data_IF_910044164454
#
_entry.id   IF_910044164454
#
_cell.length_a   1.000
_cell.length_b   1.000
_cell.length_c   1.000
_cell.angle_alpha   90.00
_cell.angle_beta   90.00
_cell.angle_gamma   90.00
#
_symmetry.space_group_name_H-M   'P 1'
#
loop_
_entity.id
_entity.type
_entity.pdbx_description
1 polymer ?
#
# COMPACT_ATOMS: atom_id res chain seq x y z
N UNK A 1 28.21 24.41 33.45
CA UNK A 1 27.61 23.08 31.94
C UNK A 1 27.47 22.02 33.19
N UNK A 2 26.12 21.56 33.10
CA UNK A 2 26.11 20.56 33.65
C UNK A 2 26.11 19.36 32.83
N UNK A 3 26.83 17.80 33.30
CA UNK A 3 27.54 16.83 32.83
C UNK A 3 26.54 16.60 32.05
N UNK A 4 25.40 17.01 31.45
CA UNK A 4 24.37 16.16 30.30
C UNK A 4 24.72 17.05 28.83
N UNK A 5 25.68 17.81 28.99
CA UNK A 5 26.23 18.81 27.39
C UNK A 5 28.00 18.36 26.97
N UNK A 6 28.60 17.61 27.72
CA UNK A 6 29.73 17.29 27.14
C UNK A 6 29.45 15.79 25.87
N UNK A 7 30.27 15.70 25.05
CA UNK A 7 29.82 15.02 23.45
C UNK A 7 30.50 13.85 24.13
N UNK A 8 29.56 12.19 24.51
CA UNK A 8 30.34 11.32 24.82
C UNK A 8 30.65 10.38 23.75
N UNK A 9 31.47 10.43 23.90
CA UNK A 9 32.80 9.60 22.93
C UNK A 9 32.11 8.17 22.68
N UNK A 10 31.51 7.67 21.94
CA UNK A 10 31.30 5.94 21.57
C UNK A 10 32.45 5.50 21.71
N UNK A 11 33.57 4.65 22.12
CA UNK A 11 34.77 4.30 21.58
C UNK A 11 34.35 2.54 21.17
N UNK A 12 34.72 2.54 19.58
CA UNK A 12 34.76 1.17 19.48
C UNK A 12 35.74 0.67 19.28
N UNK A 13 37.13 1.00 19.32
CA UNK A 13 38.17 0.06 20.14
C UNK A 13 38.77 0.42 21.18
N UNK A 14 38.53 -1.02 21.86
CA UNK A 14 38.58 -1.69 22.78
C UNK A 14 38.24 -0.67 23.81
N UNK A 15 36.90 -0.21 23.36
CA UNK A 15 36.24 0.81 24.55
C UNK A 15 35.86 -0.09 25.95
N UNK A 16 35.25 -0.87 25.49
CA UNK A 16 34.66 -2.20 26.87
C UNK A 16 36.12 -2.39 27.72
N UNK A 17 37.45 -2.80 27.24
CA UNK A 17 38.47 -2.77 27.60
C UNK A 17 39.19 -1.92 28.74
N UNK A 18 38.50 -0.85 28.55
CA UNK A 18 38.98 0.85 28.75
C UNK A 18 38.56 0.94 30.39
N UNK A 19 39.59 1.40 31.29
CA UNK A 19 39.04 1.12 32.87
C UNK A 19 37.98 2.37 33.35
N UNK A 20 37.87 3.74 32.10
CA UNK A 20 36.53 4.71 32.28
C UNK A 20 36.36 4.14 30.72
N UNK A 21 34.83 3.32 30.70
CA UNK A 21 34.10 3.40 29.48
C UNK A 21 32.53 4.19 29.50
N UNK A 22 32.73 5.05 28.68
CA UNK A 22 31.35 5.37 28.80
C UNK A 22 30.80 4.58 27.24
N UNK A 23 30.90 4.06 26.33
CA UNK A 23 30.79 2.82 26.15
C UNK A 23 30.07 1.94 26.60
N UNK A 24 30.57 1.29 27.86
CA UNK A 24 30.32 0.38 28.30
C UNK A 24 29.29 0.95 28.92
N UNK A 25 29.34 1.85 29.79
CA UNK A 25 28.17 2.68 30.68
C UNK A 25 26.96 2.90 29.87
N UNK A 26 26.75 3.30 28.75
CA UNK A 26 25.72 3.16 27.83
C UNK A 26 24.67 1.86 27.44
N UNK A 27 26.02 0.54 26.68
CA UNK A 27 25.64 -0.51 26.80
C UNK A 27 24.35 -1.25 28.11
N UNK A 28 25.55 -1.44 29.45
CA UNK A 28 24.47 -1.55 30.84
C UNK A 28 23.36 -0.59 30.80
N UNK A 29 23.38 0.82 30.43
CA UNK A 29 22.47 1.09 30.40
C UNK A 29 21.28 1.23 29.48
N UNK A 30 21.50 -0.04 28.72
CA UNK A 30 20.36 0.04 27.10
C UNK A 30 20.31 -1.70 27.93
N UNK A 31 20.71 -2.49 28.90
CA UNK A 31 20.35 -3.52 29.03
C UNK A 31 19.81 -3.80 29.84
N UNK A 32 19.45 -3.00 30.87
CA UNK A 32 19.58 -2.95 32.37
C UNK A 32 18.22 -1.89 32.90
N UNK A 33 16.81 -2.15 33.31
CA UNK A 33 16.16 -0.59 33.46
C UNK A 33 16.77 -0.37 34.54
N UNK A 34 16.88 -1.12 36.16
CA UNK A 34 17.25 -0.50 36.99
C UNK A 34 18.44 -0.08 37.88
N UNK A 35 18.49 1.04 38.12
CA UNK A 35 19.46 1.78 38.52
C UNK A 35 20.65 1.36 39.38
N UNK A 36 19.87 0.72 40.33
CA UNK A 36 20.81 -0.06 41.72
C UNK A 36 21.96 -0.78 40.83
N UNK A 37 20.99 -2.35 39.66
CA UNK A 37 21.73 -2.87 39.14
C UNK A 37 22.69 -2.62 38.50
N UNK A 38 22.31 -1.50 37.63
CA UNK A 38 23.36 -0.70 36.54
C UNK A 38 24.89 -0.03 37.04
N UNK A 39 24.61 0.78 38.04
CA UNK A 39 25.58 1.33 39.22
C UNK A 39 26.23 0.05 39.89
N UNK A 40 25.75 -0.95 40.15
CA UNK A 40 26.67 -2.12 40.33
C UNK A 40 27.58 -2.58 39.35
N UNK A 41 27.05 -2.86 38.71
CA UNK A 41 27.55 -3.38 37.45
C UNK A 41 28.99 -2.54 37.12
N UNK A 42 28.34 -1.53 36.30
CA UNK A 42 29.01 0.00 35.90
C UNK A 42 30.82 -0.05 37.02
N UNK A 43 30.57 -0.02 38.36
CA UNK A 43 31.49 -0.31 39.20
C UNK A 43 32.52 -1.40 39.09
N UNK A 44 31.65 -2.91 39.24
CA UNK A 44 32.11 -4.28 38.92
C UNK A 44 33.01 -3.66 37.82
N UNK A 45 32.53 -3.03 36.90
CA UNK A 45 33.54 -3.29 35.97
C UNK A 45 34.47 -2.51 35.43
N UNK A 46 34.94 -1.50 36.18
CA UNK A 46 35.70 -0.21 36.55
C UNK A 46 36.93 -1.03 37.42
N UNK A 47 36.30 -2.41 38.00
CA UNK A 47 37.60 -3.13 38.72
C UNK A 47 38.92 -4.09 37.73
N UNK A 48 37.72 -4.28 36.69
CA UNK A 48 38.14 -5.33 36.37
C UNK A 48 37.70 -5.51 34.62
N UNK A 49 38.35 -4.30 34.00
CA UNK A 49 38.37 -3.74 32.52
C UNK A 49 39.14 -4.72 31.41
N UNK A 50 40.16 -5.22 31.54
CA UNK A 50 41.18 -5.82 31.09
C UNK A 50 39.99 -7.21 30.44
N UNK A 51 39.59 -7.81 31.12
CA UNK A 51 38.49 -8.85 30.57
C UNK A 51 37.36 -8.51 29.86
N UNK A 52 36.96 -7.58 29.20
CA UNK A 52 35.93 -6.85 28.54
C UNK A 52 36.55 -6.72 27.16
N UNK A 53 37.07 -7.51 26.37
CA UNK A 53 37.51 -7.51 25.12
C UNK A 53 36.72 -7.58 23.93
N UNK A 54 35.63 -7.89 24.25
CA UNK A 54 34.85 -8.03 23.05
C UNK A 54 33.51 -8.34 23.83
N UNK A 55 32.00 -8.06 23.18
CA UNK A 55 30.89 -8.38 23.43
C UNK A 55 30.66 -9.44 24.05
N UNK A 56 31.18 -10.69 23.62
CA UNK A 56 30.91 -11.83 24.14
C UNK A 56 31.31 -11.91 25.52
N UNK A 57 32.14 -11.41 25.81
CA UNK A 57 33.18 -11.50 27.19
C UNK A 57 32.44 -10.45 28.55
N UNK A 58 31.88 -9.16 27.54
CA UNK A 58 31.05 -8.07 28.04
C UNK A 58 30.11 -8.51 28.95
N UNK A 59 29.21 -9.31 27.21
CA UNK A 59 27.80 -9.64 28.23
C UNK A 59 27.54 -11.36 29.08
N UNK A 60 29.07 -11.80 28.97
CA UNK A 60 29.09 -12.46 30.14
C UNK A 60 29.49 -12.24 31.28
N UNK A 61 30.34 -11.52 31.80
CA UNK A 61 30.93 -10.41 32.44
C UNK A 61 29.25 -9.81 33.17
N UNK A 62 28.10 -9.31 32.37
CA UNK A 62 26.78 -8.81 32.62
C UNK A 62 26.37 -9.46 33.61
N UNK A 63 26.15 -10.38 32.84
CA UNK A 63 25.27 -11.83 33.69
C UNK A 63 25.89 -12.13 34.79
N UNK A 64 27.28 -12.35 35.00
CA UNK A 64 28.18 -12.74 36.05
C UNK A 64 27.66 -11.86 37.43
N UNK A 65 27.95 -10.33 36.80
CA UNK A 65 27.75 -9.25 38.06
C UNK A 65 26.16 -9.59 38.39
N UNK A 66 25.10 -9.31 37.30
CA UNK A 66 23.91 -9.56 37.97
C UNK A 66 23.28 -10.70 38.88
N UNK A 67 23.83 -12.03 38.56
CA UNK A 67 23.92 -12.91 39.54
C UNK A 67 24.77 -12.43 40.42
N UNK A 68 25.81 -11.99 40.56
CA UNK A 68 26.01 -11.44 42.71
C UNK A 68 25.49 -11.24 43.03
N UNK A 69 24.53 -9.66 42.28
CA UNK A 69 24.01 -8.68 42.72
C UNK A 69 22.66 -9.13 43.82
N UNK A 70 22.22 -10.22 42.43
CA UNK A 70 20.79 -11.06 42.68
C UNK A 70 20.92 -11.80 43.85
N UNK A 71 22.31 -12.53 44.28
CA UNK A 71 22.26 -13.35 44.97
C UNK A 71 22.61 -12.59 46.65
N UNK A 72 23.00 -11.21 46.26
CA UNK A 72 23.39 -10.33 47.88
C UNK A 72 22.01 -9.43 48.00
N UNK A 73 21.03 -9.24 47.11
CA UNK A 73 20.15 -8.35 47.27
C UNK A 73 18.81 -8.77 47.10
N UNK A 74 18.68 -9.84 46.41
CA UNK A 74 17.10 -10.40 46.04
C UNK A 74 16.79 -10.18 44.89
N UNK A 75 15.52 -10.67 44.46
CA UNK A 75 14.71 -10.43 43.24
C UNK A 75 13.89 -9.59 43.31
N UNK A 76 13.30 -9.33 44.51
CA UNK A 76 12.08 -8.89 44.75
C UNK A 76 11.80 -7.10 44.49
N UNK A 77 12.99 -6.59 44.17
CA UNK A 77 13.69 -5.20 43.93
C UNK A 77 13.41 -4.65 42.67
N UNK A 78 13.58 -5.68 41.72
CA UNK A 78 14.27 -5.77 40.36
C UNK A 78 12.93 -5.20 38.91
N UNK A 79 12.60 -4.26 38.20
CA UNK A 79 11.58 -4.36 37.54
C UNK A 79 11.87 -5.29 36.31
N UNK A 80 12.66 -5.86 36.32
CA UNK A 80 13.13 -6.78 35.17
C UNK A 80 13.76 -8.49 35.63
N UNK A 81 13.58 -9.01 35.43
CA UNK A 81 14.61 -10.24 35.26
C UNK A 81 16.23 -10.14 34.46
N UNK A 82 17.28 -10.13 34.62
CA UNK A 82 18.44 -9.46 34.27
C UNK A 82 18.80 -10.67 33.34
N UNK A 83 18.09 -11.90 33.38
CA UNK A 83 18.86 -12.94 32.44
C UNK A 83 17.71 -12.39 30.64
N UNK A 84 16.86 -12.11 31.39
CA UNK A 84 15.67 -11.81 30.25
C UNK A 84 16.26 -10.32 29.81
N UNK A 85 16.57 -9.56 30.36
CA UNK A 85 17.22 -7.94 29.75
C UNK A 85 18.11 -8.59 28.56
N UNK A 86 19.26 -9.55 29.76
CA UNK A 86 20.68 -9.84 28.24
C UNK A 86 20.02 -10.53 27.26
N UNK A 87 19.19 -11.58 27.24
CA UNK A 87 18.51 -12.00 25.82
C UNK A 87 17.57 -11.22 25.16
N UNK A 88 17.14 -10.40 25.81
CA UNK A 88 16.21 -9.76 24.77
C UNK A 88 16.99 -8.73 24.25
N UNK A 89 18.58 -8.16 24.66
CA UNK A 89 19.85 -7.57 24.42
C UNK A 89 20.17 -8.58 23.13
N UNK A 90 20.77 -9.05 23.33
CA UNK A 90 21.53 -9.99 22.37
C UNK A 90 20.24 -10.24 20.84
N UNK A 91 19.74 -10.95 20.95
CA UNK A 91 18.24 -10.78 19.94
C UNK A 91 18.45 -9.52 19.12
N UNK A 92 17.92 -8.22 20.10
CA UNK A 92 18.27 -7.26 19.37
C UNK A 92 19.04 -6.98 18.59
N UNK A 93 20.71 -6.99 18.97
CA UNK A 93 21.73 -7.09 18.62
C UNK A 93 21.79 -8.03 16.91
N UNK A 94 21.56 -9.41 17.18
CA UNK A 94 21.23 -10.32 16.45
C UNK A 94 20.65 -9.90 15.29
N UNK A 95 18.96 -8.97 15.59
CA UNK A 95 18.33 -8.07 14.54
C UNK A 95 18.96 -7.31 13.89
N UNK A 96 19.46 -6.74 14.25
CA UNK A 96 20.57 -5.92 13.50
C UNK A 96 21.57 -5.51 12.61
N UNK A 97 22.22 -6.95 13.21
CA UNK A 97 23.36 -7.51 12.14
C UNK A 97 22.51 -7.70 11.09
N UNK A 98 21.70 -8.65 10.94
CA UNK A 98 20.89 -9.01 9.81
C UNK A 98 20.08 -8.29 8.91
N UNK A 99 19.86 -6.92 9.78
CA UNK A 99 19.41 -6.35 8.51
C UNK A 99 19.69 -6.03 7.26
N UNK A 100 20.89 -5.89 7.07
CA UNK A 100 21.59 -5.90 5.79
C UNK A 100 22.33 -7.37 5.33
N UNK A 101 21.88 -8.35 5.85
CA UNK A 101 22.14 -9.37 5.57
C UNK A 101 21.58 -9.99 4.26
N UNK A 102 22.02 -9.91 3.04
CA UNK A 102 21.71 -10.47 1.90
C UNK A 102 20.78 -11.88 1.96
N UNK A 103 21.79 -12.71 2.66
CA UNK A 103 22.10 -14.58 2.45
C UNK A 103 20.24 -14.55 3.47
N UNK A 104 20.11 -13.86 4.55
CA UNK A 104 19.04 -14.00 5.70
C UNK A 104 18.14 -13.66 4.44
N UNK A 105 17.63 -12.98 3.61
CA UNK A 105 16.65 -11.88 2.74
C UNK A 105 15.74 -12.77 2.02
N UNK A 106 14.58 -13.08 1.59
CA UNK A 106 13.79 -13.90 0.67
C UNK A 106 14.60 -13.46 -0.79
N UNK A 107 14.62 -12.16 -1.25
CA UNK A 107 15.47 -12.01 -2.22
C UNK A 107 17.00 -11.26 -2.03
N UNK A 108 18.05 -12.03 -2.09
CA UNK A 108 19.16 -11.20 -1.42
C UNK A 108 19.65 -10.09 -2.18
N UNK A 109 19.11 -9.25 -3.41
CA UNK A 109 19.12 -8.67 -4.35
C UNK A 109 18.21 -7.21 -4.18
N UNK A 110 17.12 -7.28 -3.09
CA UNK A 110 15.97 -6.39 -2.44
C UNK A 110 16.85 -5.51 -1.49
N UNK A 111 18.21 -6.10 -1.34
CA UNK A 111 19.00 -4.94 0.03
C UNK A 111 19.38 -4.02 0.03
N UNK A 112 20.61 -3.78 -1.70
CA UNK A 112 21.35 -3.04 -1.62
C UNK A 112 20.61 -2.31 -3.26
N UNK A 113 20.57 -1.28 -2.99
CA UNK A 113 20.37 -0.51 -4.44
C UNK A 113 20.96 -0.89 -5.70
N UNK A 114 20.54 -1.24 -7.15
CA UNK A 114 20.96 -1.73 -7.97
C UNK A 114 21.69 -1.11 -8.50
N UNK A 115 23.65 -0.97 -8.47
CA UNK A 115 24.17 -0.12 -9.28
C UNK A 115 25.02 -1.25 -10.35
N UNK A 116 24.95 -0.95 -11.51
CA UNK A 116 25.63 -1.76 -12.56
C UNK A 116 26.74 -1.32 -12.64
N UNK A 117 27.62 -0.26 -12.10
CA UNK A 117 29.54 0.05 -11.99
C UNK A 117 29.87 -0.49 -10.76
N UNK A 118 29.14 -1.67 -9.76
CA UNK A 118 29.70 -2.66 -9.30
C UNK A 118 29.00 -4.05 -9.86
N UNK A 119 28.48 -4.81 -8.78
CA UNK A 119 27.72 -6.07 -9.03
C UNK A 119 26.49 -6.33 -9.32
N UNK A 120 25.61 -4.93 -9.16
CA UNK A 120 24.16 -4.86 -9.48
C UNK A 120 23.50 -4.33 -11.03
N UNK A 121 22.41 -4.94 -10.89
CA UNK A 121 21.34 -4.89 -12.30
C UNK A 121 21.59 -3.35 -12.62
N UNK A 122 20.83 -3.43 -13.96
CA UNK A 122 20.84 -1.96 -14.28
C UNK A 122 19.23 -1.90 -13.78
N UNK A 123 18.75 -1.20 -13.62
CA UNK A 123 17.59 -0.34 -13.12
C UNK A 123 16.38 -1.01 -13.91
N UNK A 124 16.76 -0.84 -15.14
CA UNK A 124 16.13 -1.24 -16.77
C UNK A 124 15.63 -2.83 -16.56
N UNK A 125 16.24 -3.87 -15.46
CA UNK A 125 16.28 -4.71 -15.96
C UNK A 125 15.85 -5.11 -14.73
N UNK A 126 15.65 -4.94 -13.48
CA UNK A 126 15.64 -4.99 -12.03
C UNK A 126 13.65 -4.86 -12.15
N UNK A 127 13.05 -6.52 -11.15
CA UNK A 127 11.60 -6.56 -11.15
C UNK A 127 12.22 -5.97 -9.41
N UNK A 128 11.21 -4.89 -9.14
CA UNK A 128 11.14 -4.35 -7.40
C UNK A 128 10.97 -5.41 -6.66
N UNK A 129 11.10 -6.84 -6.56
CA UNK A 129 10.12 -7.91 -5.74
C UNK A 129 10.98 -8.26 -4.79
N UNK A 130 10.50 -8.10 -3.29
CA UNK A 130 11.40 -8.16 -2.01
C UNK A 130 10.55 -9.67 -1.70
N UNK A 131 9.49 -10.05 -1.47
CA UNK A 131 9.05 -11.50 -1.36
C UNK A 131 7.79 -11.61 -2.36
N UNK A 132 7.50 -13.01 -2.58
CA UNK A 132 6.21 -13.53 -3.14
C UNK A 132 4.88 -13.83 -2.51
N UNK A 133 4.12 -14.26 -3.35
CA UNK A 133 2.73 -14.91 -2.80
C UNK A 133 2.03 -15.43 -4.03
N UNK A 134 2.62 -16.74 -4.14
CA UNK A 134 1.72 -16.90 -5.11
C UNK A 134 0.72 -17.93 -5.13
N UNK A 135 -0.40 -16.73 -4.83
CA UNK A 135 -2.03 -17.47 -4.63
C UNK A 135 -3.00 -17.26 -5.65
N UNK A 136 -2.35 -16.96 -6.63
CA UNK A 136 -3.29 -16.55 -8.32
C UNK A 136 -2.61 -18.33 -9.09
N UNK A 137 -3.80 -18.50 -9.79
CA UNK A 137 -4.15 -19.10 -11.08
C UNK A 137 -5.53 -19.13 -11.31
N UNK A 138 -5.56 -19.86 -12.94
CA UNK A 138 -6.62 -19.94 -14.10
C UNK A 138 -8.02 -19.88 -13.22
N UNK A 139 -7.78 -20.97 -11.73
CA UNK A 139 -9.20 -20.63 -11.27
C UNK A 139 -9.75 -19.75 -10.24
N UNK A 140 -8.86 -18.64 -9.84
CA UNK A 140 -8.88 -18.01 -8.97
C UNK A 140 -9.47 -17.32 -9.35
N UNK A 141 -10.84 -16.72 -8.86
CA UNK A 141 -12.12 -15.37 -9.21
C UNK A 141 -11.14 -14.00 -8.70
N UNK A 142 -11.14 -13.81 -9.30
CA UNK A 142 -10.13 -11.78 -10.02
C UNK A 142 -10.99 -11.19 -10.16
N UNK A 143 -11.27 -10.20 -9.67
CA UNK A 143 -11.70 -9.07 -9.80
C UNK A 143 -10.94 -7.73 -9.19
N UNK A 144 -11.68 -6.41 -9.90
CA UNK A 144 -10.80 -5.20 -9.92
C UNK A 144 -11.38 -4.19 -10.07
N UNK A 145 -10.50 -2.62 -9.59
CA UNK A 145 -10.97 -1.43 -10.07
C UNK A 145 -9.68 -0.50 -9.24
N UNK A 146 -10.19 0.84 -10.43
CA UNK A 146 -9.47 1.97 -10.04
C UNK A 146 -8.87 3.02 -11.05
N UNK A 147 -7.70 3.28 -10.91
CA UNK A 147 -7.30 4.59 -12.15
C UNK A 147 -7.96 3.54 -13.47
N UNK A 148 -7.59 4.54 -14.72
CA UNK A 148 -7.24 4.16 -15.97
C UNK A 148 -6.14 3.09 -15.93
N UNK A 149 -5.19 2.63 -15.25
CA UNK A 149 -4.22 1.96 -15.20
C UNK A 149 -5.05 0.46 -14.83
N UNK A 150 -5.80 0.55 -13.92
CA UNK A 150 -6.34 -0.84 -13.57
C UNK A 150 -7.21 -1.85 -14.52
N UNK A 151 -7.25 -0.76 -15.97
CA UNK A 151 -7.60 -1.42 -16.71
C UNK A 151 -6.74 -2.31 -17.42
N UNK A 152 -5.81 -2.15 -17.65
CA UNK A 152 -4.53 -2.30 -18.30
C UNK A 152 -4.20 -3.70 -17.66
N UNK A 153 -4.51 -3.62 -16.62
CA UNK A 153 -4.02 -5.15 -15.50
C UNK A 153 -5.10 -6.35 -15.73
N UNK A 154 -6.40 -5.74 -15.46
CA UNK A 154 -7.57 -6.41 -16.08
C UNK A 154 -7.90 -6.76 -17.72
N UNK A 155 -7.62 -6.42 -18.63
CA UNK A 155 -6.99 -6.51 -20.07
C UNK A 155 -6.22 -7.68 -20.51
N UNK A 156 -4.88 -7.71 -19.49
CA UNK A 156 -3.85 -8.72 -19.24
C UNK A 156 -4.46 -10.17 -19.04
N UNK A 157 -5.13 -10.10 -17.49
CA UNK A 157 -5.90 -10.92 -17.34
C UNK A 157 -6.79 -11.81 -18.03
N UNK A 158 -7.88 -11.32 -18.81
CA UNK A 158 -8.38 -11.45 -19.44
C UNK A 158 -8.08 -12.42 -20.95
N UNK A 159 -7.06 -11.45 -21.02
CA UNK A 159 -6.48 -11.57 -22.64
C UNK A 159 -5.54 -13.13 -22.24
N UNK A 160 -5.02 -13.53 -21.24
CA UNK A 160 -4.60 -14.92 -20.73
C UNK A 160 -4.98 -15.77 -19.83
N UNK A 161 -6.32 -15.66 -20.33
CA UNK A 161 -7.69 -16.91 -19.65
C UNK A 161 -8.02 -16.74 -18.37
N UNK A 162 -7.53 -15.88 -17.18
CA UNK A 162 -7.73 -15.66 -16.04
C UNK A 162 -9.52 -15.91 -15.45
N UNK A 163 -9.79 -16.12 -14.62
CA UNK A 163 -11.36 -16.16 -14.22
C UNK A 163 -11.59 -14.82 -13.21
N UNK A 164 -11.19 -13.92 -14.52
CA UNK A 164 -11.39 -12.20 -14.26
C UNK A 164 -13.36 -12.38 -14.32
N UNK A 165 -13.46 -11.74 -12.67
CA UNK A 165 -15.11 -10.97 -13.28
C UNK A 165 -15.53 -10.22 -13.53
N UNK A 166 -16.05 -10.16 -14.82
CA UNK A 166 -16.95 -9.25 -14.98
C UNK A 166 -18.37 -9.21 -15.21
N UNK A 167 -19.35 -8.18 -14.73
CA UNK A 167 -20.44 -9.06 -14.02
C UNK A 167 -21.53 -7.94 -14.97
N UNK A 168 -20.75 -6.69 -15.28
CA UNK A 168 -21.49 -5.54 -15.71
C UNK A 168 -20.72 -5.19 -17.31
N UNK A 169 -21.21 -5.09 -18.53
CA UNK A 169 -20.57 -4.66 -20.11
C UNK A 169 -20.89 -3.26 -20.08
N UNK A 170 -20.07 -2.80 -21.03
CA UNK A 170 -20.39 -1.44 -21.15
C UNK A 170 -21.45 -0.92 -21.82
N UNK A 171 -22.43 -1.65 -22.14
CA UNK A 171 -23.92 -0.85 -22.88
C UNK A 171 -24.76 -2.34 -21.90
N UNK A 172 -26.19 -1.78 -22.02
CA UNK A 172 -27.11 -2.56 -20.88
C UNK A 172 -28.57 -2.11 -21.59
N UNK A 173 -29.37 -2.96 -22.72
CA UNK A 173 -29.74 -2.43 -23.64
C UNK A 173 -31.44 -2.41 -22.70
N UNK A 174 -31.79 -3.75 -21.53
CA UNK A 174 -32.65 -3.03 -20.90
C UNK A 174 -32.64 -1.74 -20.03
N UNK A 175 -32.18 -1.19 -19.57
CA UNK A 175 -31.79 0.17 -18.74
C UNK A 175 -31.26 1.37 -19.89
N UNK A 176 -30.95 1.21 -21.18
CA UNK A 176 -30.57 2.37 -21.59
C UNK A 176 -28.72 2.69 -21.45
N UNK A 177 -27.85 1.80 -20.76
CA UNK A 177 -26.95 2.54 -19.96
C UNK A 177 -25.81 2.10 -20.52
N UNK A 178 -24.95 3.03 -20.97
CA UNK A 178 -23.72 3.42 -21.77
C UNK A 178 -22.79 3.61 -20.92
N UNK A 179 -21.84 2.98 -21.36
CA UNK A 179 -20.34 3.90 -20.72
C UNK A 179 -19.77 4.60 -21.79
N UNK A 180 -19.51 5.59 -22.14
CA UNK A 180 -19.64 6.84 -22.70
C UNK A 180 -17.71 6.37 -23.15
N UNK A 181 -17.48 6.66 -24.36
CA UNK A 181 -16.22 6.69 -24.99
C UNK A 181 -15.73 5.04 -24.98
N UNK A 182 -16.63 4.48 -25.11
CA UNK A 182 -16.75 3.09 -25.54
C UNK A 182 -17.97 2.95 -26.74
N UNK A 183 -17.24 1.46 -27.40
CA UNK A 183 -18.25 0.89 -28.38
C UNK A 183 -19.32 -0.04 -27.81
N UNK A 184 -20.70 0.11 -28.37
CA UNK A 184 -21.57 -1.11 -28.33
C UNK A 184 -21.59 -1.96 -28.82
N UNK A 185 -20.97 -1.97 -30.07
CA UNK A 185 -20.83 -2.99 -30.48
C UNK A 185 -19.75 -3.64 -29.85
N UNK A 186 -18.97 -3.46 -29.89
CA UNK A 186 -17.48 -4.34 -29.05
C UNK A 186 -17.36 -3.74 -27.21
N UNK A 187 -17.63 -4.53 -26.60
CA UNK A 187 -18.31 -4.24 -25.25
C UNK A 187 -16.95 -4.58 -24.66
N UNK A 188 -15.53 -3.47 -24.05
CA UNK A 188 -14.51 -3.91 -23.62
C UNK A 188 -14.73 -4.05 -21.76
N UNK A 189 -14.55 -4.94 -20.93
CA UNK A 189 -14.04 -5.19 -20.09
C UNK A 189 -13.24 -3.84 -19.54
N UNK A 190 -13.69 -2.96 -18.88
CA UNK A 190 -13.23 -1.53 -17.84
C UNK A 190 -12.51 -2.72 -16.44
N UNK A 191 -13.82 -2.82 -15.36
CA UNK A 191 -13.71 -3.16 -14.50
C UNK A 191 -14.40 -4.30 -14.17
N UNK A 192 -15.09 -5.25 -12.96
CA UNK A 192 -15.53 -5.86 -12.70
C UNK A 192 -16.88 -6.03 -12.72
N UNK A 193 -17.30 -4.25 -12.58
CA UNK A 193 -18.57 -3.38 -12.94
C UNK A 193 -18.81 -2.35 -13.03
N UNK A 194 -19.52 -1.72 -14.07
CA UNK A 194 -19.73 0.02 -14.20
C UNK A 194 -19.39 0.72 -12.97
N UNK A 195 -18.44 0.39 -12.04
CA UNK A 195 -18.16 1.35 -11.12
C UNK A 195 -17.65 2.95 -11.95
N UNK A 196 -17.23 2.70 -12.66
CA UNK A 196 -15.70 3.84 -13.99
C UNK A 196 -14.70 3.99 -12.96
N UNK A 197 -14.41 4.68 -13.44
CA UNK A 197 -12.48 4.97 -12.38
C UNK A 197 -12.67 4.89 -11.00
N UNK A 198 -12.43 4.75 -10.85
CA UNK A 198 -12.24 4.68 -9.04
C UNK A 198 -10.85 5.65 -8.60
N UNK A 199 -10.57 6.60 -8.47
CA UNK A 199 -9.70 7.11 -7.95
C UNK A 199 -9.02 7.28 -6.94
N UNK A 200 -10.10 7.65 -6.15
CA UNK A 200 -9.40 8.10 -4.27
C UNK A 200 -10.39 6.70 -3.44
N UNK A 201 -9.23 6.93 -2.56
CA UNK A 201 -10.14 6.33 -1.41
C UNK A 201 -11.75 6.24 -1.05
N UNK A 202 -12.02 7.35 -1.12
CA UNK A 202 -13.71 7.26 -0.66
C UNK A 202 -14.75 6.33 -1.61
N UNK A 203 -14.16 6.81 -2.95
CA UNK A 203 -14.63 6.02 -4.15
C UNK A 203 -14.87 4.73 -4.12
N UNK A 204 -13.58 4.04 -3.41
CA UNK A 204 -14.11 3.07 -3.26
C UNK A 204 -14.73 2.53 -2.48
N UNK A 205 -14.26 2.70 -0.95
CA UNK A 205 -15.06 2.71 -0.30
C UNK A 205 -16.67 3.22 -0.19
N UNK A 206 -16.94 4.07 -0.43
CA UNK A 206 -18.63 4.44 -0.99
C UNK A 206 -19.45 3.16 -1.78
N UNK A 207 -18.38 2.78 -2.45
CA UNK A 207 -18.44 1.33 -3.19
C UNK A 207 -19.36 0.73 -3.10
N UNK A 208 -18.59 -0.40 -1.98
CA UNK A 208 -19.18 -0.87 -1.04
C UNK A 208 -19.85 -0.60 0.24
N UNK A 209 -19.87 0.60 0.52
CA UNK A 209 -20.60 0.77 1.58
C UNK A 209 -22.30 1.20 0.70
N UNK A 210 -22.25 1.41 0.23
CA UNK A 210 -23.70 1.54 -0.28
C UNK A 210 -24.24 0.12 -0.84
N UNK A 211 -23.46 -0.14 -1.56
CA UNK A 211 -23.71 -2.04 -2.05
C UNK A 211 -24.48 -3.04 -1.08
N UNK A 212 -24.03 -2.54 -0.01
CA UNK A 212 -24.29 -3.85 1.67
C UNK A 212 -25.10 -2.80 2.59
N UNK A 213 -25.48 -1.74 1.52
CA UNK A 213 -26.25 -0.65 2.48
C UNK A 213 -25.64 0.01 4.08
N UNK A 214 -24.36 -0.36 4.47
CA UNK A 214 -23.80 0.44 5.72
C UNK A 214 -23.62 2.36 5.35
N UNK A 215 -23.45 2.51 3.97
CA UNK A 215 -24.18 4.09 3.75
C UNK A 215 -24.40 4.21 2.38
N UNK A 216 -25.69 3.98 2.32
CA UNK A 216 -26.50 4.44 1.03
C UNK A 216 -25.70 5.99 0.67
N UNK A 217 -26.05 5.78 -0.83
CA UNK A 217 -25.13 6.94 -1.60
C UNK A 217 -26.67 7.66 -1.57
N UNK A 218 -26.90 9.27 -2.00
CA UNK A 218 -28.04 9.89 -2.64
C UNK A 218 -27.72 9.05 -4.58
N UNK A 219 -29.16 9.66 -4.20
CA UNK A 219 -29.55 9.56 -6.39
C UNK A 219 -29.50 10.77 -7.16
N UNK A 220 -28.42 11.25 -6.59
CA UNK A 220 -28.30 12.61 -7.86
C UNK A 220 -28.23 12.43 -9.09
N UNK A 221 -28.53 13.20 -9.95
CA UNK A 221 -28.25 12.76 -11.39
C UNK A 221 -27.81 14.42 -12.23
N UNK A 222 -26.85 14.18 -13.17
CA UNK A 222 -26.55 15.66 -13.98
C UNK A 222 -27.67 15.48 -15.27
N UNK A 223 -28.39 16.07 -15.34
CA UNK A 223 -28.51 15.94 -16.80
C UNK A 223 -28.05 16.92 -17.71
N UNK A 224 -28.37 16.71 -19.06
CA UNK A 224 -27.31 16.52 -20.13
C UNK A 224 -28.61 17.03 -21.41
N UNK A 225 -28.73 17.88 -22.31
CA UNK A 225 -29.68 17.65 -23.33
C UNK A 225 -28.63 17.18 -24.26
N UNK A 226 -29.66 16.11 -25.51
CA UNK A 226 -28.99 15.98 -26.29
C UNK A 226 -29.67 15.98 -27.92
N UNK A 227 -29.18 16.60 -28.86
CA UNK A 227 -30.35 16.42 -30.31
C UNK A 227 -30.95 15.51 -30.18
N UNK A 228 -32.71 14.89 -29.63
CA UNK A 228 -33.53 14.43 -29.75
C UNK A 228 -34.07 13.77 -28.35
N UNK A 229 -33.16 14.00 -27.13
CA UNK A 229 -33.49 13.47 -26.01
C UNK A 229 -32.47 14.01 -24.78
N UNK A 230 -32.28 13.21 -23.51
CA UNK A 230 -31.61 14.09 -22.31
C UNK A 230 -30.79 12.64 -22.15
N UNK A 231 -29.86 13.09 -21.39
CA UNK A 231 -28.51 12.08 -21.07
C UNK A 231 -28.44 12.35 -19.60
N UNK A 232 -28.07 11.23 -18.58
CA UNK A 232 -28.19 11.52 -17.07
C UNK A 232 -26.44 11.01 -16.62
N UNK A 233 -26.15 11.85 -15.75
CA UNK A 233 -24.74 11.35 -15.33
C UNK A 233 -24.59 11.39 -13.99
N UNK A 234 -24.20 9.58 -13.40
CA UNK A 234 -24.23 9.28 -11.69
C UNK A 234 -23.26 10.34 -11.52
N UNK A 235 -22.73 11.36 -10.54
CA UNK A 235 -21.54 11.42 -10.22
C UNK A 235 -20.54 10.94 -9.61
N UNK A 236 -21.10 9.45 -9.45
CA UNK A 236 -20.19 8.42 -8.44
C UNK A 236 -20.29 7.30 -9.53
N UNK A 237 -20.34 7.26 -10.48
CA UNK A 237 -19.71 6.53 -11.70
C UNK A 237 -19.38 7.19 -12.94
N UNK A 238 -18.07 7.12 -13.15
CA UNK A 238 -17.27 7.96 -13.91
C UNK A 238 -18.55 7.47 -15.45
N UNK A 239 -18.53 8.30 -16.24
CA UNK A 239 -18.81 7.90 -17.42
C UNK A 239 -19.40 6.62 -17.96
N UNK A 240 -19.99 6.87 -16.35
CA UNK A 240 -21.87 6.00 -17.24
C UNK A 240 -22.83 7.11 -17.11
N UNK A 241 -23.52 6.61 -18.13
CA UNK A 241 -25.04 7.15 -18.68
C UNK A 241 -26.39 6.84 -18.76
N UNK A 242 -27.18 7.64 -18.84
CA UNK A 242 -28.40 6.97 -18.74
C UNK A 242 -29.40 7.49 -19.54
N UNK A 243 -30.37 6.68 -20.01
CA UNK A 243 -31.08 7.57 -20.99
C UNK A 243 -32.33 7.96 -20.25
N UNK A 244 -33.17 7.95 -19.27
CA UNK A 244 -33.42 8.20 -18.42
C UNK A 244 -33.38 8.07 -16.80
N UNK A 245 -34.45 8.54 -16.02
CA UNK A 245 -34.05 8.19 -14.23
C UNK A 245 -34.77 7.32 -14.23
N UNK A 246 -35.83 6.70 -15.01
CA UNK A 246 -36.33 4.59 -14.62
C UNK A 246 -35.49 4.17 -14.98
N UNK A 247 -34.36 4.65 -16.18
CA UNK A 247 -33.64 3.54 -16.31
C UNK A 247 -32.45 3.31 -15.28
N UNK A 248 -31.96 5.22 -15.33
CA UNK A 248 -31.26 4.75 -13.42
C UNK A 248 -31.95 4.04 -12.50
N UNK A 249 -32.60 4.35 -12.10
CA UNK A 249 -32.97 3.63 -10.98
C UNK A 249 -33.32 2.19 -10.76
N UNK A 250 -33.41 1.29 -12.38
CA UNK A 250 -33.51 0.02 -12.69
C UNK A 250 -31.85 -0.47 -12.66
N UNK A 251 -31.56 0.40 -13.43
CA UNK A 251 -30.16 -0.33 -13.54
C UNK A 251 -29.33 0.14 -12.20
N UNK A 252 -29.30 0.73 -11.13
CA UNK A 252 -28.81 1.10 -9.80
C UNK A 252 -29.10 -0.15 -8.87
N UNK A 253 -30.12 -0.88 -8.96
CA UNK A 253 -30.32 -1.66 -7.94
C UNK A 253 -29.70 -3.01 -8.75
N UNK A 254 -29.66 -3.54 -10.16
CA UNK A 254 -28.73 -4.40 -10.28
C UNK A 254 -27.28 -4.23 -10.07
N UNK A 255 -27.04 -3.10 -10.45
CA UNK A 255 -25.58 -3.06 -10.39
C UNK A 255 -25.43 -2.88 -8.70
N UNK A 256 -26.22 -2.29 -7.52
CA UNK A 256 -25.70 -2.73 -6.38
C UNK A 256 -25.65 -4.33 -6.09
N UNK A 257 -26.78 -5.21 -6.73
CA UNK A 257 -26.85 -6.38 -6.62
C UNK A 257 -25.38 -6.92 -7.26
N UNK A 258 -24.93 -6.56 -8.32
CA UNK A 258 -23.48 -7.22 -9.06
C UNK A 258 -22.18 -6.58 -8.20
N UNK A 259 -22.83 -5.65 -7.13
CA UNK A 259 -21.78 -4.97 -6.52
C UNK A 259 -21.12 -6.19 -5.30
N UNK A 260 -22.40 -6.38 -5.02
CA UNK A 260 -22.19 -7.25 -3.96
C UNK A 260 -21.55 -8.72 -3.99
N UNK A 261 -21.92 -9.19 -5.57
CA UNK A 261 -22.24 -10.60 -5.94
C UNK A 261 -20.54 -10.78 -5.89
N UNK A 262 -19.78 -9.01 -6.66
CA UNK A 262 -18.32 -9.24 -6.89
C UNK A 262 -17.62 -9.40 -5.86
N UNK A 263 -17.69 -8.97 -4.59
CA UNK A 263 -17.03 -8.48 -2.90
C UNK A 263 -17.28 -10.17 -2.51
N UNK A 264 -18.50 -10.38 -2.91
CA UNK A 264 -19.27 -12.04 -2.22
C UNK A 264 -18.41 -12.99 -2.54
N UNK A 265 -17.78 -12.93 -3.67
CA UNK A 265 -17.09 -14.24 -4.45
C UNK A 265 -15.84 -13.98 -5.16
N UNK A 266 -15.37 -12.95 -5.02
CA UNK A 266 -14.22 -12.64 -5.83
C UNK A 266 -12.87 -13.42 -4.36
N UNK A 267 -11.91 -14.17 -4.57
CA UNK A 267 -10.85 -14.47 -3.90
C UNK A 267 -9.78 -13.75 -4.30
N UNK A 268 -9.68 -12.52 -5.05
CA UNK A 268 -8.46 -11.33 -5.09
C UNK A 268 -9.13 -10.45 -5.58
N UNK A 269 -9.18 -9.00 -4.93
CA UNK A 269 -9.71 -7.66 -5.39
C UNK A 269 -8.55 -6.99 -5.28
N UNK A 270 -8.22 -6.69 -6.78
CA UNK A 270 -7.03 -5.59 -6.69
C UNK A 270 -7.52 -4.39 -7.05
N UNK A 271 -7.16 -3.53 -6.25
CA UNK A 271 -7.20 -2.12 -6.01
C UNK A 271 -6.41 -1.18 -6.64
N UNK A 272 -6.31 0.10 -7.48
CA UNK A 272 -5.45 0.75 -8.33
C UNK A 272 -5.75 2.43 -7.45
N UNK A 273 -4.83 2.23 -6.61
CA UNK A 273 -5.01 4.01 -6.44
C UNK A 273 -4.83 5.24 -7.18
N UNK A 274 -5.51 6.12 -7.40
CA UNK A 274 -5.43 7.04 -8.37
C UNK A 274 -4.54 8.18 -8.03
N UNK A 275 -5.81 9.22 -7.21
CA UNK A 275 -5.92 10.51 -6.56
C UNK A 275 -6.04 10.58 -5.54
N UNK A 276 -5.25 11.57 -4.90
CA UNK A 276 -5.55 12.36 -3.38
C UNK A 276 -5.84 13.68 -3.52
N UNK A 277 -6.08 14.56 -4.59
CA UNK A 277 -7.13 15.11 -4.98
C UNK A 277 -9.00 14.68 -4.97
N UNK A 278 -9.62 15.21 -4.46
CA UNK A 278 -10.70 14.59 -4.15
C UNK A 278 -11.86 15.80 -4.42
N UNK A 279 -13.74 15.10 -4.41
CA UNK A 279 -14.34 16.65 -4.79
C UNK A 279 -15.45 15.83 -3.70
N UNK A 280 -15.63 16.49 -2.72
CA UNK A 280 -16.46 16.15 -1.62
C UNK A 280 -18.30 16.85 -1.98
N UNK A 281 -19.42 15.92 -2.15
CA UNK A 281 -20.69 16.91 -2.05
C UNK A 281 -20.90 16.69 -0.65
N UNK A 282 -21.09 18.04 -0.64
CA UNK A 282 -21.05 19.29 0.86
C UNK A 282 -22.57 18.62 1.26
N UNK A 283 -24.02 18.90 0.67
CA UNK A 283 -24.71 18.33 1.11
C UNK A 283 -24.37 16.74 2.34
N UNK A 284 -23.95 15.65 2.23
CA UNK A 284 -23.73 14.35 2.94
C UNK A 284 -22.71 14.11 2.81
N UNK A 285 -21.74 14.59 2.38
CA UNK A 285 -20.17 14.36 2.60
C UNK A 285 -19.48 13.08 2.10
N UNK A 286 -20.83 12.77 1.14
CA UNK A 286 -19.76 11.73 -0.11
C UNK A 286 -18.73 12.51 -1.28
N UNK A 287 -17.93 12.07 -2.09
CA UNK A 287 -17.22 11.80 -2.88
C UNK A 287 -17.43 11.62 -4.42
N UNK A 288 -17.84 12.72 -5.15
CA UNK A 288 -17.73 12.51 -6.54
C UNK A 288 -16.64 11.35 -7.31
N UNK A 289 -16.77 10.49 -8.18
CA UNK A 289 -15.67 9.90 -8.76
C UNK A 289 -15.08 10.65 -9.70
N UNK A 290 -14.95 12.01 -9.80
CA UNK A 290 -13.80 12.95 -10.90
C UNK A 290 -14.23 14.33 -10.39
N UNK A 291 -13.45 15.00 -11.03
CA UNK A 291 -13.71 16.36 -11.31
C UNK A 291 -14.72 16.80 -11.53
N UNK A 292 -15.70 18.25 -11.38
CA UNK A 292 -16.55 18.25 -12.09
C UNK A 292 -16.56 18.60 -13.48
N UNK A 293 -17.08 18.02 -14.12
CA UNK A 293 -17.06 18.74 -15.87
C UNK A 293 -18.18 19.63 -16.01
N UNK A 294 -19.79 19.79 -15.14
CA UNK A 294 -20.49 20.66 -15.17
C UNK A 294 -20.41 21.71 -14.50
N UNK A 295 -20.59 22.61 -14.23
CA UNK A 295 -20.51 23.92 -13.70
C UNK A 295 -21.43 24.01 -12.48
N UNK A 296 -22.89 23.02 -13.07
CA UNK A 296 -24.04 23.27 -12.23
C UNK A 296 -23.74 22.78 -10.94
N UNK A 297 -22.54 21.75 -10.74
CA UNK A 297 -22.32 21.29 -9.42
C UNK A 297 -21.34 21.87 -8.54
N UNK A 298 -21.22 23.24 -9.24
CA UNK A 298 -19.61 23.81 -8.02
C UNK A 298 -20.21 24.63 -6.68
N UNK A 299 -21.62 25.07 -6.67
CA UNK A 299 -22.02 25.33 -5.19
C UNK A 299 -22.60 24.35 -4.75
N UNK A 300 -22.27 23.03 -4.88
CA UNK A 300 -22.24 21.53 -4.25
C UNK A 300 -20.83 21.21 -3.44
N UNK A 301 -20.23 21.27 -4.27
CA UNK A 301 -18.62 20.38 -4.23
C UNK A 301 -17.61 21.18 -3.63
N UNK A 302 -17.23 20.59 -2.68
CA UNK A 302 -15.50 21.14 -1.98
C UNK A 302 -14.58 20.58 -2.77
N UNK A 303 -13.53 20.88 -3.19
CA UNK A 303 -12.12 20.80 -3.36
C UNK A 303 -11.26 19.99 -1.92
N UNK A 304 -11.13 18.77 -2.34
CA UNK A 304 -10.29 18.65 -1.11
C UNK A 304 -8.75 17.85 -1.15
N UNK A 305 -8.07 18.04 -0.46
CA UNK A 305 -6.79 17.04 -0.42
C UNK A 305 -6.30 16.10 0.24
N UNK A 306 -7.10 15.38 0.75
CA UNK A 306 -7.04 14.06 1.58
C UNK A 306 -5.50 13.83 2.35
N UNK A 307 -5.18 14.10 3.43
CA UNK A 307 -4.33 13.90 4.30
C UNK A 307 -3.91 12.01 4.30
N UNK A 308 -2.55 11.80 5.07
CA UNK A 308 -2.40 10.18 5.19
C UNK A 308 -3.81 9.42 5.91
N UNK A 309 -3.98 10.40 6.40
CA UNK A 309 -4.96 9.56 8.09
C UNK A 309 -6.08 8.99 7.25
N UNK A 310 -6.82 10.42 6.51
CA UNK A 310 -8.03 9.98 6.12
C UNK A 310 -8.37 8.76 4.99
N UNK A 311 -6.94 8.90 3.96
CA UNK A 311 -6.91 7.90 3.03
C UNK A 311 -6.93 6.27 4.01
N UNK A 312 -6.57 6.40 5.12
CA UNK A 312 -5.77 4.92 5.65
C UNK A 312 -7.43 4.73 6.72
N UNK A 313 -8.39 5.40 6.88
CA UNK A 313 -8.98 5.49 7.68
C UNK A 313 -10.81 4.88 6.81
N UNK A 314 -10.40 5.66 5.15
CA UNK A 314 -11.71 5.08 3.89
C UNK A 314 -10.95 4.19 3.75
N UNK A 315 -9.87 3.12 3.16
CA UNK A 315 -9.54 2.22 2.53
C UNK A 315 -9.55 0.89 3.84
N UNK A 316 -9.77 1.26 5.67
CA UNK A 316 -10.01 0.15 6.69
C UNK A 316 -11.28 0.19 6.58
N UNK A 317 -12.08 0.88 6.25
CA UNK A 317 -13.66 0.87 6.49
C UNK A 317 -14.16 0.02 5.22
N UNK A 318 -13.57 0.04 4.00
CA UNK A 318 -13.56 -0.86 2.67
C UNK A 318 -13.12 -2.38 2.98
N UNK A 319 -12.16 -1.86 3.55
CA UNK A 319 -11.70 -3.44 3.95
C UNK A 319 -12.56 -4.41 5.01
N UNK A 320 -12.86 -3.66 6.13
CA UNK A 320 -14.23 -4.25 7.39
C UNK A 320 -15.49 -4.26 6.46
N UNK A 321 -16.22 -3.63 5.90
CA UNK A 321 -17.35 -3.58 5.02
C UNK A 321 -17.25 -4.93 4.22
N UNK A 322 -16.19 -4.94 3.51
CA UNK A 322 -15.54 -6.16 2.79
C UNK A 322 -15.46 -7.77 3.16
N UNK A 323 -15.10 -7.54 4.57
CA UNK A 323 -15.11 -8.79 5.25
C UNK A 323 -15.59 -9.23 6.40
N UNK A 324 -16.35 -8.13 6.44
CA UNK A 324 -18.00 -8.47 7.10
C UNK A 324 -18.92 -9.56 5.87
N UNK A 325 -18.28 -9.75 4.78
CA UNK A 325 -19.45 -10.65 3.81
C UNK A 325 -17.96 -11.24 3.01
N UNK A 326 -16.85 -11.37 2.92
CA UNK A 326 -16.10 -12.52 2.31
C UNK A 326 -14.93 -12.37 3.36
N UNK A 327 -14.55 -13.09 4.01
CA UNK A 327 -13.21 -12.74 5.15
C UNK A 327 -11.89 -13.58 4.42
N UNK A 328 -12.34 -14.36 3.71
CA UNK A 328 -11.32 -14.87 3.00
C UNK A 328 -10.16 -14.38 1.81
N UNK A 329 -10.79 -13.09 1.14
CA UNK A 329 -10.85 -12.42 0.34
C UNK A 329 -9.11 -11.42 0.06
N UNK A 330 -8.37 -11.75 -0.59
CA UNK A 330 -7.16 -11.32 -0.75
C UNK A 330 -7.17 -10.18 -1.16
N UNK A 331 -6.73 -8.80 -0.94
CA UNK A 331 -6.57 -7.78 -1.46
C UNK A 331 -4.98 -7.50 -1.94
N UNK A 332 -4.85 -7.06 -2.92
CA UNK A 332 -3.94 -6.28 -3.94
C UNK A 332 -4.03 -5.10 -4.31
N UNK A 333 -3.22 -4.13 -3.26
CA UNK A 333 -3.26 -2.47 -3.45
C UNK A 333 -2.20 -2.07 -4.04
N UNK A 334 -2.52 -1.27 -5.04
CA UNK A 334 -0.99 -0.68 -6.23
C UNK A 334 -1.58 0.82 -6.10
N UNK A 335 -0.10 1.92 -6.59
CA UNK A 335 -0.13 2.78 -6.41
C UNK A 335 -0.40 3.18 -8.37
N UNK A 336 -1.36 3.96 -8.75
CA UNK A 336 -1.14 4.25 -10.37
C UNK A 336 -0.26 5.41 -10.50
N UNK A 337 0.89 5.03 -11.31
CA UNK A 337 1.91 5.94 -12.25
C UNK A 337 1.16 6.73 -13.13
N UNK A 338 0.46 6.55 -13.57
CA UNK A 338 -0.59 7.74 -14.60
C UNK A 338 -0.50 9.25 -13.69
N UNK A 339 -0.09 10.59 -14.05
CA UNK A 339 -0.01 11.28 -13.67
C UNK A 339 -0.91 12.13 -13.96
N UNK A 340 -1.54 13.15 -12.92
CA UNK A 340 -2.47 14.17 -13.40
C UNK A 340 -2.71 14.74 -14.32
N UNK A 341 -4.15 14.89 -14.68
CA UNK A 341 -4.21 15.79 -16.08
C UNK A 341 -3.90 16.88 -15.29
N UNK A 342 -4.46 17.50 -14.22
CA UNK A 342 -4.79 19.04 -13.93
C UNK A 342 -4.93 18.94 -12.33
N UNK A 343 -4.45 19.41 -11.18
CA UNK A 343 -4.28 20.16 -10.02
C UNK A 343 -5.40 21.10 -9.72
N UNK A 344 -6.51 20.85 -9.01
CA UNK A 344 -7.22 22.03 -7.86
C UNK A 344 -6.54 23.08 -6.90
N UNK A 345 -4.71 22.81 -7.29
CA UNK A 345 -4.26 23.38 -6.30
C UNK A 345 -2.95 24.50 -7.11
N UNK A 346 -3.48 24.86 -8.32
CA UNK A 346 -2.33 24.99 -9.31
C UNK A 346 -2.01 26.85 -8.66
N UNK A 347 -2.84 27.82 -7.67
CA UNK A 347 -2.31 28.85 -7.17
C UNK A 347 -1.36 28.65 -6.35
N UNK A 348 -1.38 27.47 -5.93
CA UNK A 348 0.16 27.48 -4.53
C UNK A 348 1.35 25.89 -5.38
N UNK A 349 0.35 25.49 -6.33
CA UNK A 349 1.50 24.04 -6.71
C UNK A 349 1.20 23.98 -8.28
N UNK A 350 2.44 23.74 -8.96
CA UNK A 350 3.04 23.29 -10.16
C UNK A 350 2.35 21.58 -9.94
N UNK A 351 1.50 21.05 -11.34
CA UNK A 351 0.50 19.83 -11.39
C UNK A 351 1.72 18.59 -11.14
N UNK A 352 3.26 19.13 -11.52
CA UNK A 352 4.02 17.57 -10.99
C UNK A 352 4.12 17.44 -9.88
N UNK A 353 4.51 18.68 -9.27
CA UNK A 353 4.56 18.69 -7.51
C UNK A 353 3.55 18.79 -6.65
N UNK A 354 1.92 18.74 -7.31
CA UNK A 354 0.73 18.20 -6.85
C UNK A 354 0.86 16.82 -6.65
N UNK A 355 1.13 15.90 -7.74
CA UNK A 355 1.07 15.22 -8.27
C UNK A 355 2.08 13.75 -7.50
N UNK A 356 3.23 14.75 -7.45
CA UNK A 356 4.14 13.46 -6.56
C UNK A 356 3.38 13.55 -5.11
N UNK A 357 2.81 14.19 -4.16
CA UNK A 357 2.51 14.58 -3.26
C UNK A 357 1.08 13.77 -3.05
N UNK A 358 0.45 13.63 -4.29
CA UNK A 358 -0.14 12.58 -4.67
C UNK A 358 -0.21 11.51 -4.46
N UNK A 359 1.09 10.80 -4.96
CA UNK A 359 1.84 9.58 -5.23
C UNK A 359 2.09 8.88 -3.73
N UNK A 360 3.23 10.51 -3.43
CA UNK A 360 3.49 9.91 -2.20
C UNK A 360 2.41 9.42 -0.67
N UNK A 361 1.44 10.38 -0.67
CA UNK A 361 0.50 10.07 0.16
C UNK A 361 -0.07 8.80 0.17
N UNK A 362 -0.48 8.30 -0.69
CA UNK A 362 -1.17 7.11 -1.52
C UNK A 362 -0.05 6.06 -0.67
N UNK A 363 1.64 6.42 -1.73
CA UNK A 363 2.13 4.95 -1.00
C UNK A 363 2.17 5.27 0.08
N UNK A 364 2.44 5.73 1.13
CA UNK A 364 2.05 5.88 2.51
C UNK A 364 0.71 5.37 3.12
N UNK A 365 -0.33 5.45 1.93
CA UNK A 365 -1.49 5.02 2.37
C UNK A 365 -1.47 3.42 2.59
N UNK A 366 -1.25 3.06 1.13
CA UNK A 366 -1.22 1.77 1.05
C UNK A 366 -0.17 0.66 2.18
N UNK A 367 0.96 1.36 2.33
CA UNK A 367 1.80 0.74 3.17
C UNK A 367 1.26 0.26 4.69
N UNK A 368 0.41 1.16 5.14
CA UNK A 368 -0.22 1.75 6.36
C UNK A 368 -1.21 -0.08 6.08
N UNK A 369 -2.34 0.41 5.33
CA UNK A 369 -3.28 -0.37 5.29
C UNK A 369 -2.46 -2.05 4.77
N UNK A 370 -1.29 -2.35 4.41
CA UNK A 370 -0.76 -3.49 4.38
C UNK A 370 -0.10 -4.06 5.68
N UNK A 371 0.10 -3.18 6.43
CA UNK A 371 0.55 -3.65 7.29
C UNK A 371 -0.18 -4.04 8.54
N UNK A 372 -1.65 -3.42 8.45
CA UNK A 372 -2.47 -3.20 9.29
C UNK A 372 -3.60 -4.64 9.41
N UNK A 373 -3.63 -5.11 8.25
CA UNK A 373 -4.39 -6.26 7.74
C UNK A 373 -3.60 -7.26 7.06
N UNK A 374 -4.42 -8.83 7.31
CA UNK A 374 -3.82 -9.81 7.11
C UNK A 374 -3.90 -9.98 5.68
N UNK A 375 -3.83 -11.02 4.47
CA UNK A 375 -4.12 -10.86 3.43
C UNK A 375 -4.30 -9.97 2.40
N UNK A 376 -3.19 -8.49 2.57
CA UNK A 376 -3.37 -7.23 1.72
C UNK A 376 -1.83 -7.43 1.76
N UNK A 377 -2.00 -7.29 0.20
CA UNK A 377 -0.75 -7.41 -0.51
C UNK A 377 0.12 -5.98 -1.12
N UNK A 378 1.11 -5.51 -1.11
CA UNK A 378 1.47 -3.95 -2.00
C UNK A 378 2.19 -4.55 -2.86
N UNK A 379 1.41 -4.29 -4.24
CA UNK A 379 1.81 -4.72 -6.02
C UNK A 379 2.83 -3.29 -6.60
N UNK A 380 3.98 -3.71 -6.68
CA UNK A 380 4.87 -2.17 -6.68
C UNK A 380 4.88 -1.99 -8.36
N UNK A 381 3.53 -1.37 -8.93
CA UNK A 381 3.28 -0.77 -10.64
C UNK A 381 4.20 0.21 -9.98
N UNK A 382 3.65 1.38 -9.52
CA UNK A 382 4.43 2.73 -9.29
C UNK A 382 5.70 2.69 -9.58
N UNK A 383 6.41 1.88 -8.93
CA UNK A 383 7.59 1.94 -8.61
C UNK A 383 8.46 1.20 -9.58
N UNK A 384 7.57 -0.09 -10.65
CA UNK A 384 8.47 -0.51 -11.64
C UNK A 384 8.34 0.51 -13.00
N UNK A 385 7.24 1.32 -12.64
CA UNK A 385 6.64 2.45 -14.21
C UNK A 385 7.75 3.16 -14.29
N UNK A 386 8.35 3.87 -12.99
CA UNK A 386 8.49 5.46 -12.22
C UNK A 386 10.38 5.23 -11.98
N UNK A 387 9.95 3.95 -11.97
CA UNK A 387 12.25 3.85 -11.79
C UNK A 387 12.94 2.93 -12.30
N UNK A 388 11.91 1.69 -12.21
CA UNK A 388 12.59 0.39 -13.36
C UNK A 388 12.23 0.34 -15.12
N UNK A 389 11.74 1.14 -15.38
CA UNK A 389 11.38 1.23 -16.80
C UNK A 389 12.42 2.50 -17.76
N UNK A 390 13.07 1.77 -18.13
CA UNK A 390 13.67 2.59 -19.08
C UNK A 390 12.89 3.81 -20.36
N UNK A 391 11.71 3.25 -20.98
CA UNK A 391 10.71 3.63 -21.35
C UNK A 391 9.49 3.97 -20.76
N UNK A 392 9.30 5.15 -20.35
CA UNK A 392 7.75 5.31 -19.81
C UNK A 392 6.67 5.54 -19.95
N UNK A 393 6.61 6.73 -21.12
CA UNK A 393 5.82 7.45 -21.82
C UNK A 393 5.46 7.28 -23.17
N UNK A 394 4.24 7.17 -23.82
CA UNK A 394 4.03 7.22 -25.22
C UNK A 394 4.27 8.71 -24.89
N UNK A 395 4.06 9.23 -27.08
CA UNK A 395 4.37 10.63 -27.20
C UNK A 395 3.21 11.41 -26.32
N UNK A 396 2.22 11.36 -26.05
CA UNK A 396 1.56 12.69 -24.70
C UNK A 396 2.46 12.65 -23.65
N UNK A 397 3.22 11.91 -23.33
CA UNK A 397 3.75 11.74 -22.06
C UNK A 397 3.22 11.76 -20.84
N UNK A 398 2.15 10.65 -21.00
CA UNK A 398 0.80 10.92 -20.04
C UNK A 398 0.90 9.02 -20.05
N UNK A 399 0.13 8.36 -21.39
CA UNK A 399 -0.36 7.21 -20.98
C UNK A 399 1.18 6.33 -21.04
N UNK A 400 0.94 5.39 -20.55
CA UNK A 400 2.09 4.52 -20.33
C UNK A 400 2.84 3.61 -21.83
N UNK A 401 3.73 3.60 -21.86
CA UNK A 401 4.21 2.59 -22.84
C UNK A 401 4.48 1.15 -22.54
N UNK A 402 3.54 0.58 -24.02
CA UNK A 402 3.23 -0.81 -23.46
C UNK A 402 4.49 -1.35 -23.42
N UNK A 403 5.79 -1.35 -23.13
CA UNK A 403 6.92 -1.81 -22.99
C UNK A 403 7.10 -1.79 -21.02
N UNK A 404 6.60 -0.81 -20.37
CA UNK A 404 6.61 -0.59 -19.03
C UNK A 404 5.64 -1.29 -18.60
N UNK A 405 4.52 -1.21 -19.50
CA UNK A 405 3.11 -2.11 -18.69
C UNK A 405 3.60 -3.89 -18.94
N UNK A 406 4.27 -3.88 -19.92
CA UNK A 406 4.73 -5.61 -19.79
C UNK A 406 5.61 -5.90 -19.13
N UNK A 407 6.38 -5.08 -18.42
CA UNK A 407 7.32 -5.25 -17.06
C UNK A 407 6.51 -5.21 -15.65
N UNK A 408 5.59 -4.33 -15.74
CA UNK A 408 4.40 -4.48 -14.34
C UNK A 408 3.85 -5.47 -14.37
N UNK A 409 3.66 -6.18 -15.54
CA UNK A 409 2.84 -7.64 -16.03
C UNK A 409 3.78 -8.60 -15.74
N UNK A 410 4.55 -8.59 -16.26
CA UNK A 410 6.03 -9.86 -15.72
C UNK A 410 6.28 -9.67 -13.80
N UNK A 411 6.21 -8.09 -13.12
CA UNK A 411 6.31 -8.23 -12.03
C UNK A 411 5.31 -8.85 -10.75
N UNK A 412 4.17 -9.02 -12.01
CA UNK A 412 2.64 -9.44 -11.19
C UNK A 412 2.65 -10.76 -11.02
N UNK A 413 3.29 -11.59 -12.54
CA UNK A 413 3.74 -12.91 -12.47
C UNK A 413 4.42 -13.45 -11.51
N UNK A 414 5.66 -12.24 -11.49
CA UNK A 414 6.51 -13.08 -10.47
C UNK A 414 5.69 -13.02 -8.98
N UNK A 415 5.12 -12.57 -8.57
CA UNK A 415 4.69 -12.12 -7.28
C UNK A 415 3.53 -12.74 -6.87
N UNK A 416 2.55 -12.75 -7.79
CA UNK A 416 1.05 -13.15 -6.94
C UNK A 416 1.09 -14.72 -8.44
N UNK A 417 1.51 -15.06 -9.10
CA UNK A 417 0.92 -16.49 -9.67
C UNK A 417 1.63 -17.65 -9.38
N UNK A 418 0.86 -18.59 -8.80
CA UNK A 418 1.48 -19.82 -8.91
C UNK A 418 2.29 -20.50 -10.25
N UNK A 419 3.28 -21.50 -9.54
CA UNK A 419 4.12 -21.90 -10.46
C UNK A 419 3.39 -22.69 -11.65
N UNK A 420 2.32 -23.04 -11.39
CA UNK A 420 1.37 -24.00 -13.05
C UNK A 420 0.95 -22.99 -13.62
N UNK A 421 0.75 -21.73 -12.97
CA UNK A 421 0.01 -20.60 -13.90
C UNK A 421 0.67 -19.85 -14.73
N UNK A 422 2.34 -19.99 -14.24
CA UNK A 422 3.69 -18.85 -15.14
C UNK A 422 4.03 -20.12 -15.98
N UNK A 423 3.81 -21.72 -16.25
CA UNK A 423 4.12 -22.56 -16.78
C UNK A 423 2.95 -22.61 -18.22
N UNK A 424 1.79 -22.13 -17.89
CA UNK A 424 0.77 -22.46 -18.95
C UNK A 424 0.92 -20.88 -19.76
N UNK A 425 1.39 -19.74 -19.25
CA UNK A 425 1.89 -18.60 -19.46
C UNK A 425 2.73 -18.61 -20.65
N UNK A 426 3.50 -19.90 -20.48
CA UNK A 426 4.75 -19.37 -21.46
C UNK A 426 4.44 -20.59 -22.41
N UNK A 427 3.36 -21.18 -22.45
CA UNK A 427 2.90 -22.42 -23.26
C UNK A 427 1.55 -21.67 -24.42
N UNK A 428 1.09 -20.74 -23.89
CA UNK A 428 0.40 -20.33 -24.82
C UNK A 428 0.47 -18.61 -25.57
#
# INVERSE_FOLDING_TARGET
>A
MTELNRPTSINTVNGLASPVSPSRDLLIGRIFADESLRDYICQAAEQAPEGLVDQTAFLSFCKQAADAYVSANGRDGLTQDPDEAISAYIEAGQRIAQRFEASAKPNPKAVYWPDPTKEGENLGDVLPVSKTYPFIDQSTVIASAGSCFAVEIAKYLVAHNFNYLCLEKTYDPETGTIVLETSMDDPQIQYSCRWGNLFNTPSFTQVVENAFGVRPLSQILTRHELPGGSLYLDPYREAVAFMSEEGYAVEREKHLANTRKVFETADVFIMTLGLNEAWQYIPDGSYISRNPRDRSLAGLLDHRTLTVQENIDYLQRFVDVVRAHNPDIKLIVTVSPVPFLATGRADEHHVVTANTHSKAVLRVTAEEIVARNENVFYFPSYEVVTVCSPQIWKQDQRHIHESAVGRVMATFEKMFLTRAAQVQLQLS
#
